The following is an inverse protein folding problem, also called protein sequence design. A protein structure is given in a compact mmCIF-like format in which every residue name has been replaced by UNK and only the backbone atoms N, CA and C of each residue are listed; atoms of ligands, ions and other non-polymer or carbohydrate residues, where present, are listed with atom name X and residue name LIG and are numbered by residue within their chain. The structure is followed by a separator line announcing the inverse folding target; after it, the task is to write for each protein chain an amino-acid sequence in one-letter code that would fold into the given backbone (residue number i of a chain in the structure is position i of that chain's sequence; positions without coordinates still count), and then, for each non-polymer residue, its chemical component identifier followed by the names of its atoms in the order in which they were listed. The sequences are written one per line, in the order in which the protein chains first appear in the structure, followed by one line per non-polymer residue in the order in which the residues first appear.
data_IF_678088112882
#
_entry.id   IF_678088112882
#
_cell.length_a   1.000
_cell.length_b   1.000
_cell.length_c   1.000
_cell.angle_alpha   90.00
_cell.angle_beta   90.00
_cell.angle_gamma   90.00
#
_symmetry.space_group_name_H-M   'P 1'
#
loop_
_entity.id
_entity.type
_entity.pdbx_description
1 polymer ?
#
# COMPACT_ATOMS: atom_id res chain seq x y z
N UNK A 1 9.69 15.75 3.55
CA UNK A 1 11.02 16.11 4.13
C UNK A 1 11.65 16.08 2.45
N UNK A 2 13.02 17.20 2.04
CA UNK A 2 13.49 17.47 1.03
C UNK A 2 12.38 17.25 -0.43
N UNK A 3 11.48 17.78 -0.20
CA UNK A 3 10.33 17.63 -1.58
C UNK A 3 10.03 16.41 -1.55
N UNK A 4 10.11 15.11 -0.89
CA UNK A 4 9.60 14.04 -0.90
C UNK A 4 8.32 13.05 -0.10
N UNK A 5 7.90 12.74 -0.57
CA UNK A 5 7.24 11.97 0.72
C UNK A 5 7.98 11.00 1.14
N UNK A 6 8.41 11.00 2.40
CA UNK A 6 9.16 9.87 3.05
C UNK A 6 9.11 8.20 3.43
N UNK A 7 7.82 8.38 3.01
CA UNK A 7 6.89 6.53 2.76
C UNK A 7 6.49 6.44 1.43
N UNK A 8 6.92 6.04 0.73
CA UNK A 8 6.66 6.05 -0.58
C UNK A 8 5.38 4.88 -0.53
N UNK A 9 4.89 3.90 0.06
CA UNK A 9 3.64 3.84 0.27
C UNK A 9 4.03 3.24 1.63
N UNK A 10 2.16 3.31 1.79
CA UNK A 10 1.92 3.29 3.56
C UNK A 10 0.49 2.26 3.43
N UNK A 11 0.36 1.44 4.36
CA UNK A 11 -1.37 1.00 4.77
C UNK A 11 -1.69 1.44 6.42
N UNK A 12 -2.88 1.66 6.71
CA UNK A 12 -3.74 2.29 7.52
C UNK A 12 -5.01 1.79 7.44
N UNK A 13 -5.41 1.08 8.64
CA UNK A 13 -6.83 1.19 9.22
C UNK A 13 -7.97 1.88 8.68
N UNK A 14 -9.57 1.89 7.92
CA UNK A 14 -10.57 2.86 8.06
C UNK A 14 -10.68 3.37 9.07
N UNK A 15 -10.87 4.65 9.47
CA UNK A 15 -10.97 5.50 10.77
C UNK A 15 -9.62 5.59 12.15
N UNK A 16 -8.43 5.29 11.52
CA UNK A 16 -7.74 5.82 12.10
C UNK A 16 -6.49 6.54 11.47
N UNK A 17 -6.59 7.61 12.44
CA UNK A 17 -6.23 9.04 12.33
C UNK A 17 -4.66 8.98 11.81
N UNK A 18 -3.88 9.66 11.00
CA UNK A 18 -2.93 9.93 9.99
C UNK A 18 -2.00 11.02 10.47
N UNK A 19 -0.75 11.02 10.97
CA UNK A 19 -0.11 12.63 11.22
C UNK A 19 0.10 13.01 9.58
N UNK A 20 -0.08 13.91 8.94
CA UNK A 20 0.55 14.23 7.96
C UNK A 20 1.41 15.43 8.37
N UNK A 21 2.49 15.52 8.07
CA UNK A 21 3.96 16.49 9.07
C UNK A 21 4.18 16.92 7.77
N UNK A 22 4.67 18.44 7.65
CA UNK A 22 5.77 18.92 6.86
C UNK A 22 6.74 19.16 7.35
N UNK A 23 8.04 18.58 7.08
CA UNK A 23 9.17 19.33 7.91
C UNK A 23 9.83 19.81 7.23
N UNK A 24 9.32 20.52 5.73
CA UNK A 24 10.62 21.20 4.94
C UNK A 24 10.38 22.55 5.72
N UNK A 25 11.26 23.70 4.96
CA UNK A 25 10.85 25.00 5.08
C UNK A 25 9.97 25.80 4.17
N UNK A 26 9.12 24.98 3.22
CA UNK A 26 8.52 25.21 2.45
C UNK A 26 7.04 24.61 2.20
N UNK A 27 5.90 25.25 2.02
CA UNK A 27 4.40 24.52 2.04
C UNK A 27 4.84 23.69 0.85
N UNK A 28 4.04 22.45 1.45
CA UNK A 28 3.32 21.38 0.48
C UNK A 28 2.11 21.39 0.74
N UNK A 29 1.29 20.85 -0.37
CA UNK A 29 0.14 19.76 0.12
C UNK A 29 -0.10 18.38 -0.61
N UNK A 30 -1.13 17.66 0.62
CA UNK A 30 -1.34 16.11 0.21
C UNK A 30 -2.77 16.39 -0.15
N UNK A 31 -2.65 15.39 -1.33
CA UNK A 31 -3.90 15.03 -1.90
C UNK A 31 -4.24 13.68 -1.67
N UNK A 32 -5.02 12.99 -1.09
CA UNK A 32 -4.90 11.78 -1.53
C UNK A 32 -6.24 11.17 -2.49
N UNK A 33 -5.82 10.86 -3.69
CA UNK A 33 -6.69 10.24 -4.57
C UNK A 33 -8.41 9.44 -4.09
N UNK A 34 -9.16 9.57 -4.28
CA UNK A 34 -10.47 8.82 -4.17
C UNK A 34 -11.08 9.80 -2.76
N UNK A 35 -10.16 10.44 -2.19
CA UNK A 35 -10.81 11.16 -0.87
C UNK A 35 -11.09 12.58 -1.27
N UNK A 36 -11.94 13.29 -0.08
CA UNK A 36 -11.71 14.71 -0.67
C UNK A 36 -10.81 15.28 0.17
N UNK A 37 -10.10 14.63 0.60
CA UNK A 37 -8.39 15.20 1.77
C UNK A 37 -7.25 16.19 0.23
N UNK A 38 -7.70 17.57 0.42
CA UNK A 38 -6.81 17.68 -0.70
C UNK A 38 -6.24 18.95 -0.12
N UNK A 39 -4.66 18.91 1.33
CA UNK A 39 -4.60 19.90 2.27
C UNK A 39 -3.06 20.86 1.96
N UNK A 40 -3.19 21.92 2.24
CA UNK A 40 -2.14 22.92 1.90
C UNK A 40 -1.53 22.84 3.41
N UNK A 41 -0.25 22.38 3.79
CA UNK A 41 0.74 21.71 5.27
C UNK A 41 1.66 22.99 5.14
N UNK A 42 1.39 24.13 5.89
CA UNK A 42 2.26 25.27 5.94
C UNK A 42 4.23 24.42 6.20
N UNK A 43 5.06 25.06 6.32
CA UNK A 43 6.11 24.87 6.77
C UNK A 43 6.49 24.18 8.22
N UNK A 44 6.81 23.18 8.47
CA UNK A 44 7.06 23.13 9.54
C UNK A 44 5.98 22.60 10.60
N UNK A 45 4.51 22.59 9.71
CA UNK A 45 3.21 22.05 10.59
C UNK A 45 3.11 21.20 10.08
N UNK A 46 1.98 20.76 10.43
CA UNK A 46 0.98 19.06 10.27
C UNK A 46 -0.78 19.14 10.43
N UNK A 47 -1.25 17.83 9.73
CA UNK A 47 -2.38 18.14 9.51
C UNK A 47 -2.92 16.63 9.68
N UNK A 48 -3.88 16.62 10.04
CA UNK A 48 -4.87 15.15 10.57
C UNK A 48 -5.50 14.21 9.40
N UNK A 49 -5.31 12.97 8.70
CA UNK A 49 -6.51 12.76 7.80
C UNK A 49 -6.97 11.41 8.28
N UNK A 50 -8.38 10.93 8.93
CA UNK A 50 -8.49 9.74 9.08
C UNK A 50 -9.23 9.08 7.37
N UNK A 51 -8.65 8.39 7.42
CA UNK A 51 -9.94 7.49 6.12
C UNK A 51 -11.38 6.67 6.14
N UNK A 52 -11.91 7.47 5.54
CA UNK A 52 -13.30 7.15 5.85
C UNK A 52 -14.42 6.14 5.08
N UNK A 53 -13.11 5.17 4.69
CA UNK A 53 -13.56 3.80 3.47
C UNK A 53 -12.06 3.06 2.97
N UNK A 54 -12.76 1.84 2.86
CA UNK A 54 -11.61 1.06 1.98
C UNK A 54 -11.14 1.60 0.73
N UNK A 55 -10.26 1.12 0.43
CA UNK A 55 -9.82 1.04 -0.87
C UNK A 55 -9.18 0.24 -1.80
N UNK A 56 -9.61 -0.40 -2.67
CA UNK A 56 -9.89 -1.96 -3.03
C UNK A 56 -8.32 -2.19 -3.73
N UNK A 57 -7.35 -1.05 -3.65
CA UNK A 57 -5.76 -1.12 -4.62
C UNK A 57 -5.80 -0.09 -3.85
N UNK A 58 -4.26 0.16 -3.89
CA UNK A 58 -3.32 1.41 -3.60
C UNK A 58 -3.92 2.67 -4.10
N UNK A 59 -4.09 4.12 -3.32
CA UNK A 59 -4.49 5.16 -4.31
C UNK A 59 -3.64 6.07 -4.09
N UNK A 60 -3.23 6.45 -5.07
CA UNK A 60 -1.94 7.70 -5.11
C UNK A 60 -2.32 9.05 -3.74
N UNK A 61 -1.05 8.98 -3.89
CA UNK A 61 -0.73 10.45 -2.47
C UNK A 61 -0.20 11.33 -3.65
N UNK A 62 -0.43 12.71 -3.39
CA UNK A 62 0.28 13.36 -4.38
C UNK A 62 0.73 14.78 -4.11
N UNK A 63 1.62 15.88 -4.08
CA UNK A 63 1.48 17.22 -4.27
C UNK A 63 0.88 17.80 -5.45
N UNK A 64 -0.03 19.08 -5.04
CA UNK A 64 0.06 19.62 -6.49
C UNK A 64 0.88 20.95 -6.81
N UNK A 65 1.51 21.34 -6.14
CA UNK A 65 3.24 22.18 -5.88
C UNK A 65 4.19 21.69 -6.77
N UNK A 66 4.47 20.42 -5.82
CA UNK A 66 5.98 19.79 -6.34
C UNK A 66 5.06 18.03 -7.18
N UNK A 67 4.72 18.28 -8.00
CA UNK A 67 4.40 17.18 -9.05
C UNK A 67 5.25 15.38 -9.64
N UNK A 68 6.69 15.66 -8.78
CA UNK A 68 7.50 14.74 -8.61
C UNK A 68 6.86 14.05 -6.88
N UNK A 69 6.52 14.68 -6.21
CA UNK A 69 6.27 14.18 -4.77
C UNK A 69 5.06 13.41 -4.75
N UNK A 70 5.43 12.05 -4.91
CA UNK A 70 4.47 10.96 -5.65
C UNK A 70 4.36 10.13 -4.55
N UNK A 71 3.50 9.40 -3.62
CA UNK A 71 3.50 7.89 -3.11
C UNK A 71 2.21 7.32 -3.22
N UNK A 72 1.59 6.23 -2.33
CA UNK A 72 0.80 5.45 -2.56
C UNK A 72 0.32 4.98 -0.51
N UNK A 73 -1.49 5.29 -0.44
CA UNK A 73 -2.08 4.79 0.77
C UNK A 73 -2.47 3.62 -0.12
N UNK A 74 -2.95 2.55 1.26
CA UNK A 74 -4.31 1.23 0.96
C UNK A 74 -4.61 1.70 2.37
N UNK A 75 -5.85 1.75 2.40
CA UNK A 75 -6.69 1.73 3.50
C UNK A 75 -7.59 0.28 3.83
N UNK A 76 -7.96 -0.13 4.70
CA UNK A 76 -8.84 -1.25 4.88
C UNK A 76 -8.83 -1.73 6.43
N UNK A 77 -10.25 -1.89 6.26
CA UNK A 77 -11.07 -1.96 7.40
C UNK A 77 -10.47 -3.38 8.79
N UNK A 78 -10.23 -4.16 7.65
CA UNK A 78 -9.62 -5.88 8.40
C UNK A 78 -8.33 -5.56 9.11
N UNK A 79 -7.40 -4.95 8.84
CA UNK A 79 -6.17 -4.16 8.80
C UNK A 79 -5.26 -5.67 8.03
N UNK A 80 -5.75 -6.25 7.67
CA UNK A 80 -4.56 -7.60 6.76
C UNK A 80 -4.09 -6.97 5.43
N UNK A 81 -3.03 -6.25 5.93
CA UNK A 81 -1.93 -5.76 4.82
C UNK A 81 -0.44 -5.45 5.23
N UNK A 82 0.29 -6.00 4.50
CA UNK A 82 1.62 -5.52 4.52
C UNK A 82 2.39 -4.40 3.56
N UNK A 83 3.26 -4.03 3.98
CA UNK A 83 3.99 -3.27 3.29
C UNK A 83 5.66 -3.58 3.30
N UNK A 84 6.26 -4.37 2.21
CA UNK A 84 7.72 -4.64 2.86
C UNK A 84 8.19 -3.93 2.88
N UNK A 85 9.37 -4.24 3.77
CA UNK A 85 10.71 -3.66 4.15
C UNK A 85 11.93 -3.13 2.84
N UNK A 86 12.60 -2.32 2.92
CA UNK A 86 13.56 -1.89 2.33
C UNK A 86 14.39 -3.74 1.86
N UNK A 87 14.33 -4.63 2.72
CA UNK A 87 14.83 -5.72 2.42
C UNK A 87 13.83 -6.69 1.81
N UNK A 88 12.88 -6.25 1.46
CA UNK A 88 12.06 -7.23 0.83
C UNK A 88 11.27 -7.80 1.73
N UNK A 89 11.13 -7.86 2.81
CA UNK A 89 10.89 -8.84 3.81
C UNK A 89 9.24 -8.03 4.16
N UNK A 90 8.03 -8.75 4.60
CA UNK A 90 6.76 -8.19 4.93
C UNK A 90 6.04 -9.73 5.61
N UNK A 91 5.09 -9.30 6.80
CA UNK A 91 4.27 -10.04 7.16
C UNK A 91 2.70 -9.83 7.63
N UNK A 92 1.91 -10.71 7.79
CA UNK A 92 0.42 -10.40 8.12
C UNK A 92 0.28 -11.17 9.13
N UNK A 93 0.60 -10.39 10.49
CA UNK A 93 -0.19 -11.22 11.65
C UNK A 93 -1.57 -11.43 11.61
N UNK A 94 -2.28 -12.18 12.76
CA UNK A 94 -3.29 -12.56 13.60
C UNK A 94 -4.65 -12.90 12.20
N UNK A 95 -4.26 -13.45 11.26
CA UNK A 95 -4.70 -14.01 10.13
C UNK A 95 -5.75 -14.81 10.59
N UNK A 96 -7.56 -15.30 10.38
CA UNK A 96 -8.67 -15.42 10.57
C UNK A 96 -7.93 -17.28 10.00
N UNK A 97 -7.92 -18.47 10.63
CA UNK A 97 -8.27 -19.74 10.47
C UNK A 97 -9.16 -20.27 9.92
N UNK A 98 -9.17 -21.00 8.97
CA UNK A 98 -10.42 -21.86 8.92
C UNK A 98 -10.89 -21.64 7.60
N UNK A 99 -11.24 -20.18 7.31
CA UNK A 99 -11.66 -19.78 6.07
C UNK A 99 -10.58 -19.35 4.50
N UNK A 100 -11.05 -19.62 3.86
CA UNK A 100 -10.02 -19.04 2.45
C UNK A 100 -10.12 -17.52 2.62
N UNK A 101 -8.54 -16.74 2.87
CA UNK A 101 -8.44 -15.68 2.65
C UNK A 101 -8.07 -15.38 1.48
N UNK A 102 -8.61 -14.02 0.44
CA UNK A 102 -7.78 -13.77 -0.77
C UNK A 102 -6.57 -12.73 -0.84
N UNK A 103 -5.80 -12.83 -1.21
CA UNK A 103 -4.64 -11.65 -1.56
C UNK A 103 -3.90 -11.19 -2.83
N UNK A 104 -3.52 -9.99 -2.80
CA UNK A 104 -3.50 -9.57 -4.14
C UNK A 104 -2.05 -8.75 -3.69
N UNK A 105 -0.61 -9.54 -4.40
CA UNK A 105 0.36 -8.33 -4.35
C UNK A 105 0.47 -7.04 -5.76
N UNK A 106 1.03 -5.99 -4.41
CA UNK A 106 0.82 -4.94 -5.48
C UNK A 106 2.28 -4.01 -5.68
N UNK A 107 2.55 -3.65 -6.84
CA UNK A 107 3.82 -2.60 -7.19
C UNK A 107 3.30 -1.26 -7.79
N UNK A 108 3.65 -0.52 -7.33
CA UNK A 108 3.15 0.46 -8.59
C UNK A 108 3.78 0.99 -9.86
N UNK A 109 4.53 -0.17 -10.24
CA UNK A 109 4.95 0.24 -11.50
C UNK A 109 4.76 -1.06 -12.39
N UNK A 110 3.87 -2.10 -11.63
CA UNK A 110 3.15 -3.18 -12.42
C UNK A 110 2.41 -2.77 -13.69
N UNK A 111 2.96 -3.33 -14.35
CA UNK A 111 2.16 -3.34 -15.99
C UNK A 111 0.92 -4.33 -16.09
N UNK A 112 0.48 -5.21 -15.03
CA UNK A 112 -0.80 -5.26 -14.82
C UNK A 112 -1.72 -4.71 -14.65
N UNK A 113 -3.06 -5.08 -15.37
CA UNK A 113 -4.04 -4.40 -14.81
C UNK A 113 -4.51 -3.73 -13.64
N UNK A 114 -4.62 -2.50 -13.18
CA UNK A 114 -4.79 -1.78 -11.94
C UNK A 114 -3.66 -2.02 -10.94
N UNK A 115 -2.49 -2.42 -11.40
CA UNK A 115 -1.37 -2.66 -10.65
C UNK A 115 -1.13 -3.95 -9.88
N UNK A 116 -1.62 -4.79 -10.80
CA UNK A 116 -1.83 -6.33 -10.20
C UNK A 116 -0.49 -7.04 -10.95
N UNK A 117 -0.30 -7.97 -10.04
CA UNK A 117 1.31 -8.71 -10.29
C UNK A 117 0.64 -10.21 -10.15
N UNK A 118 0.95 -10.83 -11.22
CA UNK A 118 0.91 -12.19 -11.27
C UNK A 118 1.78 -12.86 -11.39
N UNK A 119 2.35 -13.34 -10.15
CA UNK A 119 3.97 -13.47 -10.27
C UNK A 119 3.86 -15.21 -10.23
N UNK A 120 4.88 -16.24 -10.98
CA UNK A 120 5.41 -17.32 -10.94
C UNK A 120 6.01 -17.89 -9.63
N UNK A 121 5.13 -17.96 -8.69
CA UNK A 121 4.95 -18.61 -7.54
C UNK A 121 4.35 -20.06 -7.27
N UNK A 122 5.46 -21.17 -7.60
CA UNK A 122 4.84 -22.36 -7.87
C UNK A 122 3.83 -23.24 -6.22
N UNK A 123 3.98 -22.40 -5.12
CA UNK A 123 3.34 -22.56 -3.94
C UNK A 123 2.07 -21.87 -4.15
N UNK A 124 2.05 -21.03 -4.69
CA UNK A 124 0.38 -19.92 -4.83
C UNK A 124 -0.22 -20.26 -6.18
N UNK A 125 -1.82 -20.71 -6.30
CA UNK A 125 -2.73 -20.59 -6.98
C UNK A 125 -2.97 -18.90 -7.61
N UNK A 126 -2.21 -18.48 -8.56
CA UNK A 126 -3.35 -17.27 -9.25
C UNK A 126 -4.02 -17.77 -9.96
N UNK A 127 -5.21 -16.39 -10.10
CA UNK A 127 -5.95 -16.14 -10.67
C UNK A 127 -5.83 -15.24 -11.73
N UNK A 128 -6.61 -14.68 -12.69
CA UNK A 128 -5.64 -14.13 -13.82
C UNK A 128 -6.33 -12.64 -13.78
N UNK A 129 -6.80 -12.23 -12.50
CA UNK A 129 -6.49 -10.91 -11.26
C UNK A 129 -5.34 -10.73 -10.60
N UNK A 130 -4.49 -11.48 -10.81
CA UNK A 130 -3.52 -11.39 -9.77
C UNK A 130 -3.54 -11.37 -8.47
N UNK A 131 -4.54 -12.44 -8.39
CA UNK A 131 -4.98 -13.09 -6.68
C UNK A 131 -4.94 -13.76 -6.10
N UNK A 132 -4.29 -14.77 -5.09
CA UNK A 132 -4.27 -16.13 -5.05
C UNK A 132 -4.90 -16.04 -3.30
N UNK A 133 -5.55 -17.07 -3.11
CA UNK A 133 -6.32 -17.54 -1.83
C UNK A 133 -5.34 -18.66 -1.28
N UNK A 134 -5.07 -18.35 0.50
CA UNK A 134 -4.52 -19.31 1.24
C UNK A 134 -5.75 -19.48 2.33
N UNK A 135 -5.43 -21.01 2.79
CA UNK A 135 -6.21 -21.08 4.39
C UNK A 135 -5.89 -21.62 5.24
N UNK A 136 -5.90 -20.98 6.44
CA UNK A 136 -4.85 -21.11 7.42
C UNK A 136 -5.40 -21.90 8.52
N UNK A 137 -4.99 -23.16 9.26
CA UNK A 137 -5.25 -24.21 10.21
C UNK A 137 -4.96 -23.28 11.30
N UNK A 138 -5.52 -23.01 12.85
CA UNK A 138 -5.48 -22.84 13.80
C UNK A 138 -4.02 -22.54 14.13
N UNK A 139 -3.27 -21.63 14.99
CA UNK A 139 -1.54 -21.37 14.94
C UNK A 139 -0.77 -21.48 13.79
N UNK A 140 -1.21 -21.43 12.52
CA UNK A 140 0.01 -22.01 11.55
C UNK A 140 -0.01 -20.74 10.97
N UNK A 141 1.44 -20.86 11.27
CA UNK A 141 2.65 -19.57 10.28
C UNK A 141 2.49 -20.32 9.02
N UNK A 142 2.55 -19.75 7.83
CA UNK A 142 2.71 -19.92 6.66
C UNK A 142 4.16 -19.26 6.37
N UNK A 143 4.90 -20.04 5.46
CA UNK A 143 6.31 -19.13 4.17
C UNK A 143 5.76 -19.17 3.41
N UNK A 144 5.33 -18.28 2.73
CA UNK A 144 5.36 -17.85 1.53
C UNK A 144 6.90 -18.33 0.43
N UNK A 145 7.99 -17.69 1.12
CA UNK A 145 9.26 -18.19 0.40
C UNK A 145 9.80 -16.75 -0.02
N UNK A 146 10.49 -16.67 -0.98
CA UNK A 146 10.61 -15.33 -2.05
C UNK A 146 9.26 -15.27 -3.12
N UNK A 147 8.87 -14.03 -3.00
CA UNK A 147 7.77 -13.63 -4.13
C UNK A 147 8.78 -12.73 -5.16
N UNK A 148 8.86 -13.34 -6.25
CA UNK A 148 9.86 -12.74 -7.25
C UNK A 148 9.22 -12.15 -8.17
N UNK A 149 9.55 -10.54 -8.69
CA UNK A 149 8.47 -9.71 -9.32
C UNK A 149 9.74 -10.08 -10.75
N UNK A 150 9.33 -10.49 -12.05
CA UNK A 150 10.11 -10.54 -13.17
C UNK A 150 9.61 -8.84 -13.65
N UNK A 151 10.82 -9.04 -14.11
CA UNK A 151 11.12 -7.47 -14.88
C UNK A 151 10.17 -6.94 -15.33
N UNK A 152 10.11 -7.91 -16.52
CA UNK A 152 8.38 -7.79 -17.48
C UNK A 152 7.51 -7.20 -17.14
N UNK A 153 7.04 -7.68 -15.32
CA UNK A 153 5.91 -7.72 -15.02
C UNK A 153 5.73 -5.99 -14.73
N UNK A 154 6.82 -5.42 -14.49
CA UNK A 154 7.26 -3.79 -14.04
C UNK A 154 7.67 -3.04 -15.08
N UNK A 155 6.97 -1.83 -15.28
CA UNK A 155 7.72 -0.61 -16.02
C UNK A 155 8.59 0.14 -15.54
N UNK A 156 9.65 0.42 -16.56
CA UNK A 156 11.21 1.10 -16.06
C UNK A 156 10.88 2.75 -16.08
#
# INVERSE_FOLDING_TARGET
KNCEFMTPVFAARVGQDIDVKNSDPIGHNTNISGSSFNQLIPAGDSTVFTPGRETGLPVSVTCNIHPWMKAYAVFREDGYIAVSSATGMFEIPDLPAGEPLEFQVWHERATGRSGALNLDQPKLQWNSKGRFKITLKENEERDLGTLEIPADAISG
#
